data_IF_172730021579
#
_entry.id   IF_172730021579
#
_cell.length_a   1.000
_cell.length_b   1.000
_cell.length_c   1.000
_cell.angle_alpha   90.00
_cell.angle_beta   90.00
_cell.angle_gamma   90.00
#
_symmetry.space_group_name_H-M   'P 1'
#
loop_
_entity.id
_entity.type
_entity.pdbx_description
1 polymer ?
#
# COMPACT_ATOMS: atom_id res chain seq x y z
N UNK A 1 -17.78 42.66 -35.61
CA UNK A 1 -18.04 42.86 -34.06
C UNK A 1 -18.17 41.62 -33.41
N UNK A 2 -18.38 40.47 -33.66
CA UNK A 2 -18.90 39.03 -33.07
C UNK A 2 -17.95 38.28 -33.10
N UNK A 3 -16.95 38.48 -33.98
CA UNK A 3 -15.41 37.03 -33.82
C UNK A 3 -14.44 37.69 -32.92
N UNK A 4 -14.02 38.80 -31.96
CA UNK A 4 -13.36 38.98 -31.34
C UNK A 4 -13.64 38.92 -30.14
N UNK A 5 -15.23 39.08 -29.50
CA UNK A 5 -15.23 37.88 -28.56
C UNK A 5 -15.13 36.80 -28.04
N UNK A 6 -15.20 36.10 -29.02
CA UNK A 6 -15.04 34.27 -28.90
C UNK A 6 -13.09 34.55 -28.29
N UNK A 7 -12.59 35.30 -29.04
CA UNK A 7 -10.73 34.64 -28.75
C UNK A 7 -10.33 35.28 -27.34
N UNK A 8 -11.17 36.45 -27.04
CA UNK A 8 -11.01 36.49 -25.34
C UNK A 8 -11.44 35.22 -24.56
N UNK A 9 -12.53 35.23 -24.59
CA UNK A 9 -13.37 34.12 -23.89
C UNK A 9 -12.21 32.77 -24.06
N UNK A 10 -11.65 32.53 -24.60
CA UNK A 10 -10.59 31.00 -24.79
C UNK A 10 -9.15 31.33 -24.23
N UNK A 11 -9.06 32.74 -24.42
CA UNK A 11 -7.57 32.77 -23.90
C UNK A 11 -7.72 33.27 -22.61
N UNK A 12 -8.81 33.75 -22.18
CA UNK A 12 -9.18 33.60 -20.54
C UNK A 12 -9.75 32.30 -19.96
N UNK A 13 -9.68 31.33 -20.59
CA UNK A 13 -9.76 29.92 -20.02
C UNK A 13 -8.79 29.24 -20.27
N UNK A 14 -7.77 29.54 -20.64
CA UNK A 14 -6.36 29.23 -20.65
C UNK A 14 -5.84 29.44 -19.81
N UNK A 15 -5.58 30.67 -18.98
CA UNK A 15 -4.89 31.41 -17.83
C UNK A 15 -5.41 30.58 -16.18
N UNK A 16 -6.43 29.89 -16.14
CA UNK A 16 -7.73 29.53 -14.91
C UNK A 16 -6.67 27.67 -14.85
N UNK A 17 -6.20 27.21 -15.84
CA UNK A 17 -5.58 25.99 -15.45
C UNK A 17 -3.87 25.98 -14.87
N UNK A 18 -3.06 27.27 -14.39
CA UNK A 18 -2.18 26.76 -14.23
C UNK A 18 -1.89 27.46 -12.05
N UNK A 19 -3.33 27.10 -11.73
CA UNK A 19 -3.56 27.83 -10.19
C UNK A 19 -3.14 26.70 -9.39
N UNK A 20 -2.68 25.06 -10.18
CA UNK A 20 -2.52 23.67 -9.06
C UNK A 20 -1.15 23.70 -9.21
N UNK A 21 -0.38 24.34 -9.67
CA UNK A 21 1.48 24.61 -9.56
C UNK A 21 1.93 24.95 -8.36
N UNK A 22 1.20 25.01 -7.15
CA UNK A 22 1.39 25.17 -5.94
C UNK A 22 2.34 23.42 -6.03
N UNK A 23 3.22 23.58 -6.33
CA UNK A 23 4.39 22.26 -6.08
C UNK A 23 4.95 23.15 -4.44
N UNK A 24 4.10 23.28 -3.45
CA UNK A 24 4.54 22.35 -1.72
C UNK A 24 5.86 21.64 -1.87
N UNK A 25 6.91 22.23 -2.61
CA UNK A 25 8.54 21.31 -2.40
C UNK A 25 8.61 20.81 -0.75
N UNK A 26 7.88 21.71 -0.13
CA UNK A 26 7.83 21.23 1.45
C UNK A 26 6.73 21.11 1.91
N UNK A 27 6.07 19.39 1.62
CA UNK A 27 5.19 19.29 2.46
C UNK A 27 5.77 19.13 4.08
N UNK A 28 4.65 20.27 4.76
CA UNK A 28 5.66 19.70 6.03
C UNK A 28 4.32 19.96 6.88
N UNK A 29 3.99 18.77 7.84
CA UNK A 29 3.36 18.71 8.74
C UNK A 29 4.75 19.25 9.90
N UNK A 30 3.83 19.72 10.88
CA UNK A 30 5.16 20.61 12.04
C UNK A 30 5.31 19.88 13.11
N UNK A 31 6.07 19.17 13.49
CA UNK A 31 5.98 19.01 14.74
C UNK A 31 5.81 20.33 15.96
N UNK A 32 4.62 20.44 16.39
CA UNK A 32 4.56 21.91 17.10
C UNK A 32 4.88 21.02 19.06
N UNK A 33 5.31 22.75 19.62
CA UNK A 33 4.91 22.77 20.75
C UNK A 33 4.55 23.96 21.42
N UNK A 34 4.01 23.75 22.93
CA UNK A 34 3.65 24.78 23.25
C UNK A 34 4.48 25.43 24.26
N UNK A 35 4.68 26.32 24.50
CA UNK A 35 5.55 27.74 25.11
C UNK A 35 4.66 27.99 26.23
N UNK A 36 4.51 28.09 26.97
CA UNK A 36 3.76 29.17 28.22
C UNK A 36 4.55 29.16 29.24
N UNK A 37 4.07 30.32 29.50
CA UNK A 37 4.95 31.61 30.64
C UNK A 37 5.26 30.65 31.92
N UNK A 38 6.12 30.45 32.41
CA UNK A 38 6.88 29.66 33.88
C UNK A 38 6.54 28.09 33.83
N UNK A 39 6.33 27.36 32.67
CA UNK A 39 5.97 26.30 32.71
C UNK A 39 7.27 25.45 31.24
N UNK A 40 7.91 24.49 32.11
CA UNK A 40 8.40 23.83 30.77
C UNK A 40 7.85 23.60 29.24
N UNK A 41 8.18 23.50 28.34
CA UNK A 41 7.13 23.20 27.09
C UNK A 41 6.99 22.00 26.64
N UNK A 42 5.49 21.73 26.01
CA UNK A 42 5.19 20.62 25.95
C UNK A 42 4.62 20.22 24.72
N UNK A 43 5.58 19.57 23.73
CA UNK A 43 4.59 19.35 22.75
C UNK A 43 3.75 19.08 22.73
N UNK A 44 3.00 19.38 21.13
CA UNK A 44 1.17 19.40 21.55
C UNK A 44 0.76 18.02 21.26
N UNK A 45 1.74 17.18 20.70
CA UNK A 45 0.75 15.71 20.72
C UNK A 45 0.51 14.96 22.34
N UNK A 46 1.72 14.97 22.67
CA UNK A 46 1.46 14.53 24.54
C UNK A 46 0.86 15.52 25.52
N UNK A 47 0.39 17.02 24.83
CA UNK A 47 -0.77 17.53 25.66
C UNK A 47 -2.11 17.33 24.91
N UNK A 48 -2.57 16.93 23.98
CA UNK A 48 -3.40 16.42 22.96
C UNK A 48 -3.84 15.28 24.10
N UNK A 49 -3.11 14.17 24.02
CA UNK A 49 -3.43 12.89 24.67
C UNK A 49 -3.68 13.35 26.16
N UNK A 50 -3.45 13.85 27.09
CA UNK A 50 -4.18 14.54 28.64
C UNK A 50 -5.34 15.23 28.29
N UNK A 51 -5.56 16.13 27.58
CA UNK A 51 -6.56 16.77 27.44
C UNK A 51 -7.71 16.42 26.04
N UNK A 52 -7.66 15.44 26.19
CA UNK A 52 -8.70 14.79 24.97
C UNK A 52 -9.29 12.95 26.01
N UNK A 53 -8.25 13.03 26.59
CA UNK A 53 -8.33 11.64 27.87
C UNK A 53 -8.56 10.59 26.88
N UNK A 54 -7.14 10.30 26.08
CA UNK A 54 -6.45 9.39 25.24
C UNK A 54 -5.66 8.58 25.89
N UNK A 55 -5.60 8.51 27.18
CA UNK A 55 -4.45 7.61 28.32
C UNK A 55 -3.68 8.89 29.43
N UNK A 56 -2.74 8.09 30.37
CA UNK A 56 -1.75 8.77 31.11
C UNK A 56 -0.09 8.85 29.98
N UNK A 57 0.43 9.61 29.82
CA UNK A 57 1.31 9.50 29.20
C UNK A 57 2.43 8.70 29.90
N UNK A 58 3.14 8.14 29.00
CA UNK A 58 4.54 6.97 30.25
C UNK A 58 6.12 7.81 28.83
N UNK A 59 6.44 8.20 29.89
CA UNK A 59 7.74 8.38 29.33
C UNK A 59 8.81 7.03 28.92
N UNK A 60 9.69 7.56 28.39
CA UNK A 60 11.14 6.01 28.20
C UNK A 60 11.77 6.42 29.55
N UNK A 61 12.33 5.59 29.82
CA UNK A 61 13.66 5.56 30.54
C UNK A 61 14.68 5.45 30.26
N UNK A 62 14.90 5.43 28.56
CA UNK A 62 15.81 5.67 27.75
C UNK A 62 16.75 7.12 28.59
N UNK A 63 18.52 7.30 27.96
CA UNK A 63 18.91 8.40 28.10
C UNK A 63 18.20 9.42 27.25
N UNK A 64 18.46 9.32 25.79
CA UNK A 64 18.64 10.35 24.73
C UNK A 64 17.34 10.41 24.06
N UNK A 65 16.91 11.52 23.53
CA UNK A 65 16.09 11.61 22.61
C UNK A 65 15.85 10.69 21.64
N UNK A 66 16.08 10.47 20.83
CA UNK A 66 16.47 9.24 19.98
C UNK A 66 16.40 8.14 20.76
N UNK A 67 16.90 7.52 21.51
CA UNK A 67 16.68 6.27 21.85
C UNK A 67 15.54 5.79 22.74
N UNK A 68 15.14 7.01 23.21
CA UNK A 68 13.44 7.30 24.33
C UNK A 68 12.35 7.01 23.11
N UNK A 69 12.53 7.54 21.32
CA UNK A 69 12.01 7.59 20.26
C UNK A 69 12.11 6.15 20.18
N UNK A 70 13.03 5.27 20.26
CA UNK A 70 13.45 4.06 19.80
C UNK A 70 12.01 2.93 20.59
N UNK A 71 12.51 3.64 22.06
CA UNK A 71 11.67 2.69 23.32
C UNK A 71 10.37 2.75 23.10
N UNK A 72 9.70 4.49 22.51
CA UNK A 72 8.23 4.44 22.58
C UNK A 72 8.18 3.81 21.23
N UNK A 73 8.74 3.15 20.00
CA UNK A 73 8.55 2.88 18.71
C UNK A 73 7.81 1.13 18.91
N UNK A 74 9.05 0.81 20.11
CA UNK A 74 9.00 -0.62 20.58
C UNK A 74 7.40 -1.03 20.85
N UNK A 75 6.30 -0.07 21.58
CA UNK A 75 5.70 -0.47 22.08
C UNK A 75 4.51 -0.94 21.13
N UNK A 76 4.80 -0.77 19.84
CA UNK A 76 4.37 -1.22 18.98
C UNK A 76 4.58 -2.52 18.41
N UNK A 77 5.49 -3.21 18.85
CA UNK A 77 6.09 -4.86 18.58
C UNK A 77 4.80 -5.65 18.67
N UNK A 78 4.18 -5.56 19.83
CA UNK A 78 2.91 -6.44 20.03
C UNK A 78 1.81 -6.77 19.15
N UNK A 79 1.64 -5.46 18.41
CA UNK A 79 0.17 -5.76 17.85
C UNK A 79 0.51 -5.15 16.00
N UNK A 80 1.80 -4.40 15.91
CA UNK A 80 2.54 -4.07 14.90
C UNK A 80 3.92 -4.22 14.80
N UNK A 81 4.39 -5.22 14.49
CA UNK A 81 6.13 -5.30 14.53
C UNK A 81 6.55 -4.43 13.14
N UNK A 82 5.77 -4.92 12.21
CA UNK A 82 6.50 -3.54 11.02
C UNK A 82 6.81 -2.78 10.74
N UNK A 83 5.63 -1.96 11.12
CA UNK A 83 5.52 -0.35 11.50
C UNK A 83 6.39 -0.03 12.80
N UNK A 84 6.61 -1.01 13.76
CA UNK A 84 7.52 -0.22 14.79
C UNK A 84 8.77 -0.63 14.47
N UNK A 85 9.26 -1.66 13.42
CA UNK A 85 11.02 -1.06 12.59
C UNK A 85 10.68 -0.07 12.06
N UNK A 86 9.84 0.03 10.98
CA UNK A 86 9.78 1.36 10.68
C UNK A 86 10.33 2.57 11.46
N UNK A 87 9.41 2.68 12.69
CA UNK A 87 9.49 4.21 12.93
C UNK A 87 11.03 3.79 13.57
N UNK A 88 11.40 2.92 14.42
CA UNK A 88 12.54 2.91 15.39
C UNK A 88 13.89 3.50 13.75
N UNK A 89 13.48 2.30 12.55
CA UNK A 89 14.70 2.82 11.49
C UNK A 89 14.59 4.52 11.38
N UNK A 90 13.64 5.23 11.45
CA UNK A 90 13.01 6.35 11.26
C UNK A 90 13.81 7.25 12.75
N UNK A 91 13.64 6.90 13.29
CA UNK A 91 13.66 7.77 14.62
C UNK A 91 15.75 7.89 14.63
N UNK A 92 15.95 6.38 14.40
CA UNK A 92 17.71 6.47 14.11
C UNK A 92 18.37 7.36 13.26
N UNK A 93 17.58 7.60 12.36
CA UNK A 93 17.88 8.72 10.95
C UNK A 93 17.46 9.70 11.48
N UNK A 94 16.99 10.27 12.17
CA UNK A 94 16.47 11.43 12.36
C UNK A 94 17.46 12.39 12.58
N UNK A 95 18.66 12.48 13.52
CA UNK A 95 19.40 13.03 13.80
C UNK A 95 20.28 13.77 12.12
N UNK A 96 21.06 12.52 11.74
CA UNK A 96 21.48 12.15 10.90
C UNK A 96 20.97 13.22 9.10
N UNK A 97 19.38 12.99 9.32
CA UNK A 97 18.72 13.28 8.32
C UNK A 97 18.28 14.58 8.34
N UNK A 98 18.74 15.54 9.98
CA UNK A 98 17.90 16.90 10.33
C UNK A 98 19.22 18.33 9.82
N UNK A 99 18.36 18.73 9.73
CA UNK A 99 19.46 20.27 9.47
C UNK A 99 18.82 21.04 10.81
N UNK A 100 19.82 21.44 11.96
CA UNK A 100 19.44 22.59 12.41
C UNK A 100 19.69 24.23 11.98
N UNK A 101 18.70 24.73 12.46
CA UNK A 101 18.47 26.14 12.16
C UNK A 101 18.99 27.08 13.07
N UNK A 102 19.53 28.44 13.39
CA UNK A 102 19.43 28.94 15.01
C UNK A 102 18.70 30.31 14.37
N UNK A 103 18.81 30.93 13.42
CA UNK A 103 18.01 32.37 12.84
C UNK A 103 17.25 32.69 12.19
N UNK A 104 16.57 31.60 11.42
CA UNK A 104 15.43 31.63 10.77
C UNK A 104 14.42 30.92 11.54
N UNK A 105 13.07 32.16 11.25
CA UNK A 105 11.78 31.88 11.82
C UNK A 105 11.38 30.69 10.29
N UNK A 106 10.71 29.49 11.64
CA UNK A 106 10.14 28.46 10.46
C UNK A 106 8.69 28.50 10.35
N UNK A 107 8.75 28.90 9.25
CA UNK A 107 6.52 29.30 8.59
C UNK A 107 6.15 28.20 8.88
N UNK A 108 5.25 28.85 9.80
CA UNK A 108 3.43 27.78 10.27
C UNK A 108 3.64 27.05 9.23
N UNK A 109 3.26 26.10 9.05
CA UNK A 109 2.67 25.40 8.12
C UNK A 109 0.65 25.18 8.31
N UNK A 110 0.40 25.14 7.19
CA UNK A 110 -1.11 24.91 7.17
C UNK A 110 -2.11 23.84 7.46
N UNK A 111 -1.27 22.74 8.08
CA UNK A 111 -1.93 21.80 8.30
C UNK A 111 -1.88 21.37 9.88
N UNK A 112 -1.85 22.17 10.49
CA UNK A 112 -2.22 22.30 12.03
C UNK A 112 -3.51 21.17 12.28
N UNK A 113 -4.64 21.40 11.39
CA UNK A 113 -5.90 21.18 11.98
C UNK A 113 -6.72 21.90 12.92
N UNK A 114 -7.39 21.45 13.74
CA UNK A 114 -8.12 22.15 14.75
C UNK A 114 -7.46 22.06 16.00
N UNK A 115 -7.06 23.12 16.58
CA UNK A 115 -6.39 23.12 17.97
C UNK A 115 -6.56 23.73 18.35
N UNK A 116 -6.90 23.32 20.31
CA UNK A 116 -7.24 24.64 21.16
C UNK A 116 -5.50 24.66 22.25
N UNK A 117 -5.38 25.91 22.09
CA UNK A 117 -4.25 26.48 22.32
C UNK A 117 -4.42 27.12 23.97
N UNK A 118 -3.65 26.88 25.05
CA UNK A 118 -4.38 27.61 26.69
C UNK A 118 -4.28 29.20 26.06
N UNK A 119 -4.52 30.16 26.57
CA UNK A 119 -4.49 31.88 26.00
C UNK A 119 -3.03 32.35 26.75
N UNK A 120 -2.48 31.53 27.40
CA UNK A 120 -1.36 31.95 28.04
C UNK A 120 0.05 31.32 27.46
N UNK A 121 -0.30 30.32 26.41
CA UNK A 121 0.38 29.50 25.59
C UNK A 121 1.05 30.08 24.47
N UNK A 122 2.31 30.03 23.83
CA UNK A 122 2.13 30.23 22.43
C UNK A 122 2.48 28.73 21.54
N UNK A 123 1.99 28.64 20.25
CA UNK A 123 1.85 27.39 19.60
C UNK A 123 3.04 27.82 18.41
N UNK A 124 4.63 26.84 18.67
CA UNK A 124 5.89 27.01 17.73
C UNK A 124 5.85 25.62 17.19
N UNK A 125 5.85 25.94 16.01
CA UNK A 125 6.57 25.08 15.18
C UNK A 125 8.27 24.56 15.06
N UNK A 126 8.63 23.77 15.69
CA UNK A 126 10.14 23.37 15.98
C UNK A 126 10.68 22.62 15.34
N UNK A 127 9.95 21.77 14.57
CA UNK A 127 10.39 20.78 13.12
C UNK A 127 9.87 20.78 12.21
N UNK A 128 10.26 20.90 10.67
CA UNK A 128 9.23 19.89 9.79
C UNK A 128 9.92 19.36 8.84
N UNK A 129 8.92 18.50 8.21
CA UNK A 129 9.70 17.67 6.78
C UNK A 129 9.50 18.08 5.47
N UNK A 130 10.56 18.32 4.99
CA UNK A 130 10.56 17.99 3.69
C UNK A 130 10.84 17.00 2.75
N UNK A 131 10.78 16.77 1.22
CA UNK A 131 11.53 16.00 0.80
C UNK A 131 12.50 16.53 0.12
N UNK A 132 13.93 15.09 0.35
CA UNK A 132 15.18 15.70 0.25
C UNK A 132 15.07 15.85 -1.22
N UNK A 133 16.39 16.70 -1.95
CA UNK A 133 16.75 16.82 -3.44
C UNK A 133 17.37 17.47 -3.31
N UNK A 134 18.41 17.36 -4.77
CA UNK A 134 19.98 17.00 -5.49
C UNK A 134 20.10 18.77 -4.21
N UNK A 135 19.45 19.53 -3.97
CA UNK A 135 19.82 20.41 -3.77
C UNK A 135 19.77 20.65 -2.34
N UNK A 136 19.07 19.97 -1.23
CA UNK A 136 18.28 19.58 -0.03
C UNK A 136 18.52 18.45 0.18
N UNK A 137 19.71 17.98 1.04
CA UNK A 137 19.49 16.34 1.13
C UNK A 137 18.57 16.24 2.64
N UNK A 138 18.45 17.36 3.52
CA UNK A 138 18.10 16.92 5.00
C UNK A 138 16.50 17.40 4.93
N UNK A 139 16.07 15.82 5.57
CA UNK A 139 14.71 15.46 5.56
C UNK A 139 13.63 16.68 6.24
N UNK A 140 14.49 16.86 7.61
CA UNK A 140 13.92 17.52 8.59
C UNK A 140 14.40 19.01 9.09
N UNK A 141 13.85 20.15 9.30
CA UNK A 141 14.74 21.56 9.27
C UNK A 141 14.20 21.57 10.53
N UNK A 142 15.13 21.85 11.97
CA UNK A 142 14.49 21.79 13.28
C UNK A 142 15.37 23.00 13.45
N UNK A 143 14.41 23.85 14.51
CA UNK A 143 14.55 25.40 14.74
C UNK A 143 15.39 25.10 16.36
N UNK A 144 16.62 24.96 16.09
CA UNK A 144 17.56 24.91 17.20
C UNK A 144 17.03 25.73 18.25
N UNK A 145 16.82 26.44 18.57
CA UNK A 145 16.85 27.77 19.91
C UNK A 145 15.03 27.06 20.44
N UNK A 146 14.22 26.51 19.94
CA UNK A 146 13.20 25.66 20.21
C UNK A 146 13.49 24.47 20.77
N UNK A 147 14.43 23.83 19.56
CA UNK A 147 14.72 22.48 19.80
C UNK A 147 15.27 22.14 21.62
N UNK A 148 15.99 23.56 21.60
CA UNK A 148 17.06 23.22 22.66
C UNK A 148 16.49 23.62 24.39
N UNK A 149 15.42 24.17 23.87
CA UNK A 149 14.48 24.31 25.11
C UNK A 149 13.47 22.89 25.86
N UNK A 150 13.25 22.11 24.35
CA UNK A 150 12.88 20.64 25.04
C UNK A 150 13.81 20.01 26.20
N UNK A 151 13.25 19.49 26.58
CA UNK A 151 13.60 18.37 27.40
C UNK A 151 13.40 16.63 26.64
N UNK A 152 14.42 15.90 26.67
CA UNK A 152 14.33 14.71 26.11
C UNK A 152 13.19 13.62 25.88
N UNK A 153 12.60 13.72 26.65
CA UNK A 153 11.09 13.31 26.24
C UNK A 153 9.84 13.72 25.04
N UNK A 154 10.13 15.39 25.15
CA UNK A 154 9.36 15.80 24.25
C UNK A 154 10.37 16.22 23.13
N UNK A 155 11.60 15.66 22.83
CA UNK A 155 12.32 15.56 22.02
C UNK A 155 12.20 14.66 21.19
N UNK A 156 12.21 13.45 21.81
CA UNK A 156 11.60 11.96 21.56
C UNK A 156 10.62 11.91 20.95
N UNK A 157 9.29 12.96 20.91
CA UNK A 157 7.80 12.95 20.88
C UNK A 157 7.94 13.95 19.78
N UNK A 158 8.68 14.77 18.91
CA UNK A 158 8.54 15.00 18.20
C UNK A 158 9.27 14.19 16.89
N UNK A 159 10.71 13.51 17.28
CA UNK A 159 11.17 12.40 16.75
C UNK A 159 10.29 11.13 15.78
N UNK A 160 9.23 10.85 17.12
CA UNK A 160 8.55 9.95 16.41
C UNK A 160 7.27 10.03 16.05
N UNK A 161 6.58 11.47 16.10
CA UNK A 161 5.75 12.50 15.25
C UNK A 161 6.18 12.54 13.97
N UNK A 162 7.76 12.75 13.74
CA UNK A 162 7.85 12.41 12.07
C UNK A 162 8.02 11.86 11.87
N UNK A 163 8.50 10.30 11.61
CA UNK A 163 8.53 8.81 12.07
C UNK A 163 7.34 8.98 11.17
N UNK A 164 5.99 8.72 11.92
CA UNK A 164 4.53 8.72 11.67
C UNK A 164 4.03 9.54 10.31
N UNK A 165 4.41 10.86 10.71
CA UNK A 165 3.85 11.52 9.42
C UNK A 165 4.84 11.29 7.88
N UNK A 166 6.13 10.82 7.87
CA UNK A 166 6.74 10.17 7.33
C UNK A 166 5.94 9.04 6.21
N UNK A 167 5.17 8.41 6.96
CA UNK A 167 4.45 6.91 6.70
C UNK A 167 2.93 7.66 5.88
N UNK A 168 2.55 9.08 6.68
CA UNK A 168 1.16 9.53 6.30
C UNK A 168 1.62 10.10 4.88
N UNK A 169 2.56 10.79 4.83
CA UNK A 169 2.66 11.79 3.70
C UNK A 169 2.93 10.81 2.19
N UNK A 170 3.75 9.69 2.67
CA UNK A 170 3.89 8.76 1.40
C UNK A 170 2.70 7.79 1.10
N UNK A 171 1.76 7.49 2.09
CA UNK A 171 0.36 7.33 1.61
C UNK A 171 -0.74 7.36 0.64
N UNK A 172 -1.49 6.91 0.36
CA UNK A 172 -3.10 7.56 -0.46
C UNK A 172 -3.89 7.68 0.17
N UNK A 173 -3.15 8.49 1.89
CA UNK A 173 -4.49 8.55 2.11
C UNK A 173 -4.64 10.73 1.95
N UNK A 174 -3.50 10.73 1.26
CA UNK A 174 -3.75 12.39 0.76
C UNK A 174 -3.81 13.55 2.19
N UNK A 175 -3.92 13.11 3.41
CA UNK A 175 -3.92 13.82 4.23
C UNK A 175 -3.48 15.29 4.33
N UNK A 176 -4.18 16.36 4.57
CA UNK A 176 -4.19 17.74 4.59
C UNK A 176 -3.73 18.12 5.72
N UNK A 177 -3.84 17.06 7.51
CA UNK A 177 -3.65 17.56 8.73
C UNK A 177 -2.75 16.24 9.32
N UNK A 178 -2.33 17.06 10.28
CA UNK A 178 -1.25 16.28 11.11
C UNK A 178 -1.93 15.84 12.49
N UNK A 179 -3.43 16.36 12.56
CA UNK A 179 -4.05 15.69 13.87
C UNK A 179 -3.82 14.93 14.11
N UNK A 180 -4.10 13.58 13.19
CA UNK A 180 -4.50 12.20 13.51
C UNK A 180 -2.81 11.66 13.57
N UNK A 181 -1.71 12.48 13.21
CA UNK A 181 -0.05 12.15 13.18
C UNK A 181 -0.27 12.35 15.21
N UNK A 182 -0.24 13.05 15.43
CA UNK A 182 -0.49 13.45 16.83
C UNK A 182 -1.37 12.83 17.48
N UNK A 183 -2.73 12.26 17.27
CA UNK A 183 -3.46 11.35 18.23
C UNK A 183 -2.84 9.92 18.06
N UNK A 184 -1.63 9.24 17.23
CA UNK A 184 -1.18 8.39 16.96
C UNK A 184 -0.18 7.92 17.82
N UNK A 185 0.95 9.58 17.63
CA UNK A 185 1.77 9.64 18.72
C UNK A 185 1.40 9.37 20.09
N UNK A 186 0.26 10.19 20.34
CA UNK A 186 -0.02 10.61 21.53
C UNK A 186 -0.53 8.87 22.35
N UNK A 187 -1.43 8.33 21.77
CA UNK A 187 -1.48 6.52 22.00
C UNK A 187 -0.21 5.97 22.39
N UNK A 188 0.77 5.91 20.91
CA UNK A 188 1.91 5.16 21.60
C UNK A 188 2.87 5.64 22.98
N UNK A 189 2.88 6.86 23.34
CA UNK A 189 3.12 7.26 24.06
C UNK A 189 2.31 7.11 25.96
N UNK A 190 1.17 7.31 25.60
CA UNK A 190 -0.03 6.72 27.06
C UNK A 190 -0.26 5.38 26.80
N UNK A 191 0.56 4.48 26.38
CA UNK A 191 1.20 3.13 26.51
C UNK A 191 -0.20 2.16 26.07
N UNK A 192 -1.54 2.60 25.78
CA UNK A 192 -2.75 2.03 25.35
C UNK A 192 -2.27 1.08 24.23
N UNK A 193 -1.68 1.63 23.20
CA UNK A 193 -1.24 0.15 22.11
C UNK A 193 -1.17 -1.10 22.84
N UNK A 194 -0.50 -1.12 24.10
CA UNK A 194 -0.38 -2.49 24.63
C UNK A 194 -1.29 -3.24 25.13
N UNK A 195 -1.98 -2.90 25.30
CA UNK A 195 -3.62 -3.53 25.57
C UNK A 195 -4.57 -3.61 24.24
N UNK A 196 -4.66 -3.44 23.25
CA UNK A 196 -4.77 -3.30 21.95
C UNK A 196 -4.76 -4.59 21.51
N UNK A 197 -6.26 -5.33 21.22
CA UNK A 197 -6.36 -6.41 20.60
C UNK A 197 -6.26 -6.33 18.77
N UNK A 198 -5.29 -6.87 17.89
CA UNK A 198 -5.51 -7.11 16.78
C UNK A 198 -6.50 -5.85 16.03
N UNK A 199 -7.72 -6.58 16.30
CA UNK A 199 -8.86 -5.93 15.77
C UNK A 199 -9.11 -4.04 16.27
N UNK A 200 -8.94 -4.00 17.62
CA UNK A 200 -9.37 -2.76 17.77
C UNK A 200 -7.93 -1.87 17.46
N UNK A 201 -6.67 -2.60 17.56
CA UNK A 201 -5.81 -1.56 16.94
C UNK A 201 -5.63 -1.27 14.95
N UNK A 202 -6.31 -2.18 14.54
CA UNK A 202 -6.50 -1.85 13.21
C UNK A 202 -7.98 -1.14 12.81
N UNK A 203 -9.21 -1.20 13.41
CA UNK A 203 -10.12 -0.02 13.66
C UNK A 203 -8.98 1.50 14.02
N UNK A 204 -8.31 1.48 14.90
CA UNK A 204 -7.55 2.54 15.18
C UNK A 204 -6.83 3.32 14.19
N UNK A 205 -6.15 2.71 14.02
CA UNK A 205 -5.36 2.79 12.22
C UNK A 205 -6.47 3.03 10.82
N UNK A 206 -7.51 2.69 10.57
CA UNK A 206 -8.62 3.13 10.21
C UNK A 206 -8.95 4.37 10.42
N UNK A 207 -9.65 4.39 11.73
CA UNK A 207 -10.08 6.06 12.14
C UNK A 207 -9.53 6.81 12.14
N UNK A 208 -7.27 6.87 11.96
CA UNK A 208 -7.00 7.73 11.45
C UNK A 208 -6.17 7.94 10.48
N UNK A 209 -6.64 7.08 9.58
CA UNK A 209 -6.48 6.87 8.14
C UNK A 209 -5.22 6.53 7.61
N UNK A 210 -4.87 5.52 8.83
CA UNK A 210 -3.37 5.07 8.45
C UNK A 210 -3.27 3.96 7.42
N UNK A 211 -3.52 4.25 6.26
CA UNK A 211 -3.95 2.96 4.99
C UNK A 211 -3.14 1.84 4.87
N UNK A 212 -2.45 0.97 5.96
CA UNK A 212 -1.36 -0.09 5.91
C UNK A 212 -1.41 -0.74 6.64
N UNK A 213 -1.31 -2.20 6.84
CA UNK A 213 -1.19 -2.66 7.90
C UNK A 213 -0.07 -4.00 7.03
N UNK A 214 0.76 -4.65 7.93
CA UNK A 214 1.20 -5.79 7.67
C UNK A 214 1.47 -6.66 8.45
N UNK A 215 0.88 -7.91 7.80
CA UNK A 215 0.71 -9.08 8.15
C UNK A 215 1.60 -10.14 7.49
N UNK A 216 2.69 -11.20 8.07
CA UNK A 216 3.48 -12.01 7.38
C UNK A 216 3.86 -11.41 6.31
N UNK A 217 4.49 -9.96 5.87
CA UNK A 217 4.92 -9.78 4.96
C UNK A 217 4.44 -9.21 4.07
N UNK A 218 3.18 -9.24 3.50
CA UNK A 218 1.67 -8.65 3.13
C UNK A 218 1.34 -7.53 3.57
N UNK A 219 1.26 -6.80 2.78
CA UNK A 219 0.80 -4.91 2.85
C UNK A 219 -0.41 -5.55 2.22
N UNK A 220 -1.61 -5.11 3.66
CA UNK A 220 -3.13 -4.90 3.52
C UNK A 220 -3.54 -3.02 2.92
N UNK A 221 -4.37 -3.11 2.68
CA UNK A 221 -5.09 -1.87 2.70
C UNK A 221 -5.96 -1.78 3.96
N UNK A 222 -5.68 -0.58 4.50
CA UNK A 222 -7.01 -0.69 5.59
C UNK A 222 -8.15 0.74 5.00
N UNK A 223 -7.44 1.32 3.92
CA UNK A 223 -8.68 2.25 3.74
C UNK A 223 -7.71 2.86 2.59
N UNK A 224 -8.36 4.62 2.09
CA UNK A 224 -7.72 5.35 1.31
C UNK A 224 -8.57 6.38 1.13
N UNK A 225 -8.37 7.63 0.17
CA UNK A 225 -8.72 8.87 0.09
C UNK A 225 -9.10 8.66 -1.64
N UNK A 226 -10.51 8.99 -1.83
CA UNK A 226 -10.93 8.65 -2.74
C UNK A 226 -10.25 10.50 -3.89
N UNK A 227 -10.38 10.64 -5.00
CA UNK A 227 -9.89 11.57 -6.03
C UNK A 227 -10.93 13.49 -5.18
N UNK A 228 -12.00 13.00 -4.71
CA UNK A 228 -13.10 14.29 -4.16
C UNK A 228 -12.20 14.49 -2.67
N UNK A 229 -11.72 13.45 -2.05
CA UNK A 229 -10.94 13.72 -0.80
C UNK A 229 -11.60 13.02 0.52
N UNK A 230 -12.51 11.91 -0.26
CA UNK A 230 -13.35 11.70 1.09
C UNK A 230 -12.62 10.07 1.22
N UNK A 231 -12.52 9.91 2.77
CA UNK A 231 -11.90 8.40 3.02
C UNK A 231 -12.80 7.08 3.00
N UNK A 232 -12.18 5.85 2.43
CA UNK A 232 -12.99 4.84 2.75
C UNK A 232 -12.37 4.07 3.21
N UNK A 233 -12.78 2.92 3.80
CA UNK A 233 -12.37 1.87 4.84
C UNK A 233 -12.05 0.88 3.71
N UNK A 234 -11.41 0.38 3.83
CA UNK A 234 -11.08 -1.15 3.22
C UNK A 234 -11.46 -2.11 4.38
N UNK A 235 -12.37 -2.87 3.46
CA UNK A 235 -12.54 -4.68 4.44
C UNK A 235 -11.89 -4.80 5.04
N UNK A 236 -11.58 -5.35 6.53
CA UNK A 236 -10.79 -6.46 6.71
C UNK A 236 -11.69 -7.35 7.67
N UNK A 237 -12.04 -8.52 7.28
CA UNK A 237 -12.34 -9.74 8.20
C UNK A 237 -11.50 -10.66 9.34
N UNK A 238 -11.66 -10.71 10.16
CA UNK A 238 -11.06 -11.24 11.17
C UNK A 238 -11.52 -12.30 12.33
N UNK A 239 -11.25 -13.53 12.16
CA UNK A 239 -12.12 -14.40 13.51
C UNK A 239 -12.28 -13.74 14.79
N UNK A 240 -12.83 -14.72 15.76
CA UNK A 240 -12.87 -14.53 17.63
C UNK A 240 -11.55 -14.22 17.80
N UNK A 241 -10.58 -14.90 16.91
CA UNK A 241 -9.14 -14.91 17.90
C UNK A 241 -8.22 -13.97 17.23
N UNK A 242 -8.72 -13.45 16.27
CA UNK A 242 -8.04 -11.86 16.07
C UNK A 242 -7.40 -11.88 14.81
N UNK A 243 -7.06 -13.19 13.88
CA UNK A 243 -6.74 -13.38 12.69
C UNK A 243 -7.27 -13.42 11.56
N UNK A 244 -6.53 -12.13 10.73
CA UNK A 244 -7.12 -12.16 9.04
C UNK A 244 -7.53 -13.28 8.69
N UNK A 245 -8.73 -13.22 7.77
CA UNK A 245 -9.28 -14.06 7.27
C UNK A 245 -9.19 -13.81 5.92
N UNK A 246 -9.71 -12.45 5.63
CA UNK A 246 -9.79 -11.92 4.50
C UNK A 246 -9.13 -10.34 4.40
N UNK A 247 -8.60 -9.41 3.37
CA UNK A 247 -8.41 -8.21 3.11
C UNK A 247 -8.13 -7.58 1.88
N UNK A 248 -8.43 -6.34 1.85
CA UNK A 248 -7.99 -5.91 0.28
C UNK A 248 -5.89 -5.61 0.85
N UNK A 249 -5.26 -6.44 -0.57
CA UNK A 249 -3.64 -5.78 -0.54
C UNK A 249 -3.84 -4.48 -1.21
N UNK A 250 -2.77 -3.75 -0.92
CA UNK A 250 -2.02 -2.57 -0.93
C UNK A 250 -1.43 -2.43 -2.38
N UNK A 251 -1.59 -1.93 -3.48
CA UNK A 251 -1.26 -1.62 -4.45
C UNK A 251 0.70 -1.42 -4.47
N UNK A 252 0.69 -0.92 -3.59
CA UNK A 252 2.40 -0.08 -3.66
C UNK A 252 2.99 -0.98 -2.57
N UNK A 253 3.40 -1.84 -3.28
CA UNK A 253 4.25 -3.56 -3.04
C UNK A 253 4.78 -4.25 -3.38
N UNK A 254 5.80 -5.13 -3.48
CA UNK A 254 6.22 -5.99 -3.95
C UNK A 254 6.37 -7.42 -3.09
N UNK A 255 6.11 -8.35 -3.53
CA UNK A 255 5.75 -9.95 -2.94
C UNK A 255 5.74 -10.78 -3.86
N UNK A 256 6.35 -12.12 -3.28
CA UNK A 256 6.21 -13.74 -4.21
C UNK A 256 5.85 -14.39 -3.35
N UNK A 257 5.16 -15.21 -3.44
CA UNK A 257 4.45 -16.19 -3.39
C UNK A 257 3.85 -17.45 -4.42
N UNK A 258 4.11 -18.59 -3.15
CA UNK A 258 4.02 -19.51 -4.38
C UNK A 258 4.34 -19.92 -5.71
N UNK A 259 5.88 -19.07 -6.38
CA UNK A 259 5.92 -18.71 -7.23
C UNK A 259 5.75 -18.17 -8.05
N UNK A 260 4.07 -17.34 -7.64
CA UNK A 260 3.94 -16.11 -8.36
C UNK A 260 4.80 -14.65 -7.84
N UNK A 261 5.46 -14.05 -8.54
CA UNK A 261 5.87 -13.00 -8.47
C UNK A 261 4.68 -11.47 -8.35
N UNK A 262 4.90 -10.58 -7.61
CA UNK A 262 4.01 -9.42 -7.39
C UNK A 262 4.93 -8.39 -7.50
N UNK A 263 5.00 -7.22 -8.16
CA UNK A 263 5.51 -5.73 -8.37
C UNK A 263 4.61 -4.80 -8.82
N UNK A 264 4.40 -3.74 -8.04
CA UNK A 264 4.07 -2.23 -8.11
C UNK A 264 4.28 -1.52 -7.68
N UNK A 265 4.97 -0.57 -7.63
CA UNK A 265 5.34 1.01 -7.25
C UNK A 265 5.07 2.26 -8.14
N UNK A 266 4.32 2.81 -7.62
CA UNK A 266 3.56 4.19 -7.88
C UNK A 266 2.35 4.05 -8.80
N UNK A 267 1.40 2.90 -8.09
CA UNK A 267 0.23 2.70 -8.31
C UNK A 267 -0.87 3.94 -7.94
N UNK A 268 -1.55 4.91 -8.67
CA UNK A 268 -2.95 5.71 -8.43
C UNK A 268 -3.68 4.68 -7.80
N UNK A 269 -4.21 3.54 -7.88
CA UNK A 269 -5.30 2.77 -7.58
C UNK A 269 -4.81 2.31 -6.00
N UNK A 270 -5.08 2.47 -5.00
CA UNK A 270 -5.15 2.09 -4.13
C UNK A 270 -4.92 0.74 -3.43
N UNK A 271 -5.81 -0.24 -3.98
CA UNK A 271 -5.83 -1.34 -3.86
C UNK A 271 -5.94 -2.47 -5.13
N UNK A 272 -4.74 -3.13 -5.06
CA UNK A 272 -5.03 -4.04 -6.04
C UNK A 272 -5.50 -5.71 -6.00
N UNK A 273 -6.19 -5.70 -5.11
CA UNK A 273 -7.50 -7.36 -5.14
C UNK A 273 -7.89 -7.08 -3.77
N UNK A 274 -8.44 -8.64 -3.65
CA UNK A 274 -8.86 -9.18 -2.48
C UNK A 274 -8.19 -10.85 -2.33
N UNK A 275 -7.43 -10.69 -0.75
CA UNK A 275 -7.00 -11.93 -0.28
C UNK A 275 -7.59 -12.40 0.59
N UNK A 276 -7.75 -13.61 0.41
CA UNK A 276 -8.08 -14.91 1.44
C UNK A 276 -6.83 -15.56 2.49
N UNK A 277 -7.05 -15.71 3.70
CA UNK A 277 -5.59 -16.26 4.41
C UNK A 277 -6.24 -17.15 5.67
N UNK A 278 -5.12 -18.10 5.41
CA UNK A 278 -5.52 -19.54 6.56
C UNK A 278 -4.29 -19.72 6.94
N UNK A 279 -4.51 -19.32 8.77
CA UNK A 279 -3.26 -19.49 9.57
C UNK A 279 -1.98 -18.40 8.52
N UNK A 280 -2.28 -17.23 7.87
CA UNK A 280 -1.71 -16.22 7.51
C UNK A 280 -1.24 -16.77 6.50
N UNK A 281 -1.40 -17.53 5.96
CA UNK A 281 -0.83 -17.66 4.38
C UNK A 281 -1.94 -17.22 3.33
N UNK A 282 -1.65 -17.32 2.88
CA UNK A 282 -2.84 -16.95 1.07
C UNK A 282 -3.06 -17.71 0.77
N UNK A 283 -4.35 -18.18 0.64
CA UNK A 283 -5.04 -19.16 0.22
C UNK A 283 -5.89 -18.88 -1.79
N UNK A 284 -6.25 -17.24 -1.42
CA UNK A 284 -6.88 -16.67 -2.66
C UNK A 284 -6.34 -15.77 -3.07
N UNK A 285 -6.00 -15.24 -4.40
CA UNK A 285 -6.16 -13.35 -4.48
C UNK A 285 -6.32 -13.44 -5.89
N UNK A 286 -7.30 -12.72 -5.39
CA UNK A 286 -8.59 -12.04 -6.34
C UNK A 286 -7.91 -10.67 -6.86
N UNK A 287 -7.36 -10.45 -7.82
CA UNK A 287 -7.37 -9.03 -8.83
C UNK A 287 -8.20 -8.31 -9.01
N UNK A 288 -8.07 -7.01 -8.42
CA UNK A 288 -9.13 -5.85 -8.43
C UNK A 288 -9.26 -5.87 -10.07
N UNK A 289 -10.12 -5.63 -10.78
CA UNK A 289 -10.21 -5.26 -12.35
C UNK A 289 -9.82 -3.87 -12.75
N UNK A 290 -9.98 -3.03 -11.77
CA UNK A 290 -9.77 -1.68 -12.27
C UNK A 290 -8.38 -1.52 -12.13
N UNK A 291 -7.64 -2.25 -11.15
CA UNK A 291 -6.19 -1.98 -10.77
C UNK A 291 -5.56 -3.09 -12.33
N UNK A 292 -6.50 -4.16 -12.52
CA UNK A 292 -5.76 -4.55 -13.79
C UNK A 292 -5.46 -3.54 -15.17
N UNK A 293 -6.33 -2.72 -14.81
CA UNK A 293 -6.54 -1.83 -16.16
C UNK A 293 -4.84 -0.89 -15.93
N UNK A 294 -5.16 -0.84 -14.56
CA UNK A 294 -3.94 0.36 -14.69
C UNK A 294 -2.26 0.01 -14.98
N UNK A 295 -1.93 0.55 -16.08
CA UNK A 295 -0.54 0.19 -16.78
C UNK A 295 0.34 0.26 -16.35
N UNK A 296 0.53 1.00 -14.58
CA UNK A 296 1.68 1.57 -13.93
C UNK A 296 1.91 0.27 -12.90
N UNK A 297 1.17 -1.25 -12.88
CA UNK A 297 1.66 -1.66 -12.53
C UNK A 297 1.43 -3.45 -12.94
N UNK A 298 2.36 -4.70 -12.85
CA UNK A 298 2.22 -5.82 -13.08
C UNK A 298 1.56 -6.39 -12.60
N UNK A 299 0.59 -6.93 -13.11
CA UNK A 299 -0.42 -8.14 -12.76
C UNK A 299 0.49 -9.08 -11.79
N UNK A 300 -0.10 -9.71 -10.92
CA UNK A 300 0.80 -10.99 -10.56
C UNK A 300 1.10 -11.96 -11.73
N UNK A 301 2.33 -12.66 -11.78
CA UNK A 301 2.70 -13.17 -12.81
C UNK A 301 3.12 -14.13 -12.42
N UNK A 302 3.36 -15.68 -13.25
CA UNK A 302 4.30 -16.63 -13.15
C UNK A 302 5.00 -17.50 -14.10
N UNK A 303 6.06 -17.54 -14.23
CA UNK A 303 6.90 -17.76 -15.08
C UNK A 303 6.81 -19.15 -15.20
N UNK A 304 6.36 -19.84 -15.90
CA UNK A 304 5.66 -21.62 -15.89
C UNK A 304 7.81 -22.01 -16.33
N UNK A 305 8.21 -23.20 -15.37
CA UNK A 305 9.35 -23.97 -15.59
C UNK A 305 9.07 -24.70 -17.12
N UNK A 306 10.21 -25.07 -17.60
CA UNK A 306 10.27 -25.79 -19.09
C UNK A 306 9.27 -25.89 -20.39
N UNK A 307 8.53 -24.05 -19.86
CA UNK A 307 7.62 -23.58 -21.05
C UNK A 307 8.52 -22.33 -22.24
N UNK A 308 9.82 -22.44 -22.08
CA UNK A 308 10.57 -20.82 -23.02
C UNK A 308 10.00 -19.91 -22.57
N UNK A 309 9.77 -19.88 -20.63
CA UNK A 309 9.86 -18.64 -19.97
C UNK A 309 8.20 -17.90 -20.87
N UNK A 310 7.23 -18.74 -20.71
CA UNK A 310 5.44 -18.55 -20.68
C UNK A 310 5.89 -18.13 -19.82
N UNK A 311 5.11 -16.40 -19.50
CA UNK A 311 4.72 -15.65 -18.57
C UNK A 311 2.92 -16.12 -18.56
N UNK A 312 2.16 -16.68 -17.00
CA UNK A 312 1.19 -16.96 -16.66
C UNK A 312 0.75 -15.26 -15.97
N UNK A 313 -0.89 -14.41 -16.21
CA UNK A 313 -1.15 -13.84 -15.54
C UNK A 313 -2.26 -14.17 -15.38
N UNK A 314 -2.97 -13.59 -14.32
CA UNK A 314 -4.20 -13.68 -13.66
C UNK A 314 -4.81 -13.06 -12.75
N UNK A 315 -6.16 -13.13 -13.22
CA UNK A 315 -6.87 -12.36 -12.01
C UNK A 315 -7.54 -13.18 -11.22
N UNK A 316 -7.45 -14.40 -11.18
CA UNK A 316 -7.98 -15.48 -9.75
C UNK A 316 -6.30 -16.12 -9.58
N UNK A 317 -5.95 -16.44 -8.27
CA UNK A 317 -4.59 -17.22 -8.21
C UNK A 317 -5.61 -18.05 -6.61
N UNK A 318 -4.90 -19.51 -6.50
CA UNK A 318 -5.10 -20.36 -5.55
C UNK A 318 -3.88 -20.87 -5.33
N UNK A 319 -4.10 -21.15 -3.71
CA UNK A 319 -2.76 -21.85 -2.90
C UNK A 319 -3.11 -22.81 -2.37
N UNK A 320 -2.60 -24.42 -2.66
CA UNK A 320 -2.26 -24.97 -1.53
C UNK A 320 -1.89 -24.66 0.35
N UNK A 321 -1.92 -25.45 0.73
CA UNK A 321 -1.73 -25.73 2.23
C UNK A 321 -0.23 -25.00 2.57
N UNK A 322 0.56 -25.91 1.37
CA UNK A 322 2.09 -26.16 1.36
C UNK A 322 2.47 -24.50 0.34
N UNK A 323 1.75 -23.88 0.29
CA UNK A 323 1.99 -22.33 -0.16
C UNK A 323 1.81 -22.71 -1.98
N UNK A 324 2.09 -23.67 -2.23
CA UNK A 324 2.27 -24.05 -3.63
C UNK A 324 0.87 -23.45 -4.34
N UNK A 325 1.37 -23.01 -5.56
CA UNK A 325 -0.14 -22.52 -6.40
C UNK A 325 -0.59 -23.63 -7.16
N UNK A 326 -1.91 -23.97 -6.65
CA UNK A 326 -2.58 -24.86 -7.50
C UNK A 326 -3.28 -24.25 -8.67
N UNK A 327 -3.89 -23.06 -9.08
CA UNK A 327 -4.22 -22.91 -10.06
C UNK A 327 -4.37 -21.24 -10.28
N UNK A 328 -4.50 -21.41 -11.62
CA UNK A 328 -4.84 -19.54 -11.99
C UNK A 328 -5.88 -19.47 -12.85
N UNK A 329 -6.92 -18.46 -12.43
CA UNK A 329 -7.58 -17.77 -13.65
C UNK A 329 -7.30 -17.00 -14.12
N UNK A 330 -7.80 -16.23 -15.22
CA UNK A 330 -7.16 -15.23 -16.23
C UNK A 330 -8.28 -14.98 -17.06
N UNK A 331 -7.72 -14.21 -17.86
CA UNK A 331 -9.02 -13.93 -19.13
C UNK A 331 -7.83 -13.52 -20.13
N UNK A 332 -7.96 -13.73 -21.71
CA UNK A 332 -6.92 -12.99 -22.99
C UNK A 332 -7.84 -12.64 -23.45
N UNK A 333 -7.76 -11.14 -24.64
CA UNK A 333 -8.15 -10.46 -25.44
C UNK A 333 -7.28 -10.82 -26.64
N UNK A 334 -6.56 -11.84 -26.39
CA UNK A 334 -5.41 -11.74 -27.99
C UNK A 334 -5.11 -13.53 -28.52
N UNK A 335 -4.79 -13.58 -29.39
CA UNK A 335 -3.81 -14.99 -29.88
C UNK A 335 -2.80 -15.30 -28.89
N UNK A 336 -2.65 -16.68 -28.05
CA UNK A 336 -2.21 -16.75 -27.31
C UNK A 336 -1.46 -18.21 -27.07
N UNK A 337 -0.28 -18.82 -27.52
CA UNK A 337 0.26 -19.74 -27.61
C UNK A 337 1.33 -20.58 -26.59
N UNK A 338 1.04 -21.20 -25.49
CA UNK A 338 2.31 -22.09 -24.74
C UNK A 338 2.62 -23.17 -25.31
N UNK A 339 3.85 -23.38 -25.34
CA UNK A 339 4.96 -24.37 -25.71
C UNK A 339 5.08 -24.78 -24.31
N UNK A 340 4.70 -26.16 -23.73
CA UNK A 340 5.00 -27.30 -22.43
C UNK A 340 5.51 -28.35 -22.67
N UNK A 341 6.79 -28.96 -22.33
CA UNK A 341 7.13 -29.87 -22.82
C UNK A 341 7.10 -30.99 -24.17
N UNK A 342 7.67 -30.10 -25.15
CA UNK A 342 7.10 -30.22 -26.72
C UNK A 342 5.93 -30.27 -27.43
N UNK A 343 4.54 -30.06 -26.37
CA UNK A 343 3.38 -29.98 -26.63
C UNK A 343 3.03 -28.69 -27.31
N UNK A 344 2.51 -28.53 -27.95
CA UNK A 344 2.07 -26.70 -28.56
C UNK A 344 0.28 -26.07 -28.37
N UNK A 345 0.01 -25.49 -27.57
CA UNK A 345 -1.28 -24.87 -26.82
C UNK A 345 -1.66 -23.61 -27.31
N UNK A 346 -2.79 -23.89 -27.87
CA UNK A 346 -2.99 -22.60 -29.29
C UNK A 346 -4.29 -21.92 -29.27
N UNK A 347 -4.25 -21.29 -28.81
CA UNK A 347 -5.52 -20.11 -28.51
C UNK A 347 -6.43 -19.62 -30.09
N UNK A 348 -7.33 -19.62 -31.12
CA UNK A 348 -7.33 -20.06 -32.17
C UNK A 348 -9.10 -18.92 -32.02
N UNK A 349 -8.31 -18.11 -32.02
CA UNK A 349 -9.61 -16.60 -31.75
C UNK A 349 -10.60 -16.78 -32.67
N UNK A 350 -11.79 -16.84 -32.89
CA UNK A 350 -12.92 -15.86 -33.72
C UNK A 350 -12.46 -14.98 -34.31
N UNK A 351 -12.72 -14.90 -35.76
CA UNK A 351 -12.35 -13.46 -36.54
C UNK A 351 -13.46 -13.04 -36.16
N UNK A 352 -14.81 -13.42 -36.46
CA UNK A 352 -15.78 -12.48 -36.22
C UNK A 352 -15.93 -12.14 -34.65
N UNK A 353 -15.65 -12.61 -33.50
CA UNK A 353 -15.31 -12.35 -32.44
C UNK A 353 -14.12 -11.30 -31.53
N UNK A 354 -14.39 -10.15 -31.14
CA UNK A 354 -13.79 -9.27 -30.29
C UNK A 354 -13.81 -10.16 -28.82
N UNK A 355 -13.64 -10.95 -28.28
CA UNK A 355 -13.80 -11.50 -27.02
C UNK A 355 -12.69 -11.54 -25.99
N UNK A 356 -13.27 -11.55 -24.55
CA UNK A 356 -12.26 -12.17 -23.59
C UNK A 356 -12.33 -13.41 -23.49
N UNK A 357 -11.94 -14.12 -23.41
CA UNK A 357 -11.50 -15.80 -23.70
C UNK A 357 -10.92 -15.96 -21.91
N UNK A 358 -11.68 -16.55 -21.23
CA UNK A 358 -11.57 -17.34 -19.86
C UNK A 358 -10.34 -18.54 -20.10
N UNK A 359 -8.81 -18.22 -19.25
CA UNK A 359 -8.19 -18.99 -18.83
C UNK A 359 -7.96 -19.94 -17.94
N UNK A 360 -7.75 -20.86 -17.57
CA UNK A 360 -7.30 -21.84 -16.34
C UNK A 360 -5.95 -22.23 -16.53
N UNK A 361 -5.10 -22.70 -15.27
CA UNK A 361 -4.01 -23.46 -15.29
C UNK A 361 -4.07 -24.19 -13.86
N UNK A 362 -3.65 -24.89 -13.99
CA UNK A 362 -4.12 -25.91 -12.64
C UNK A 362 -2.59 -26.59 -12.70
N UNK A 363 -1.68 -26.46 -11.65
CA UNK A 363 -0.64 -27.39 -11.21
C UNK A 363 -0.37 -27.96 -10.07
N UNK A 364 0.05 -28.97 -10.06
CA UNK A 364 0.67 -30.28 -8.71
C UNK A 364 1.25 -29.83 -7.65
N UNK A 365 1.38 -30.31 -6.75
CA UNK A 365 2.54 -30.06 -5.65
C UNK A 365 4.24 -29.68 -5.90
N UNK A 366 4.50 -30.13 -7.07
CA UNK A 366 5.62 -29.98 -7.88
C UNK A 366 5.57 -29.26 -8.94
N UNK A 367 4.86 -27.86 -9.22
CA UNK A 367 4.67 -26.81 -9.71
C UNK A 367 4.47 -28.00 -12.00
N UNK A 368 4.29 -28.95 -12.26
CA UNK A 368 4.19 -29.41 -13.23
C UNK A 368 2.72 -28.35 -13.57
N UNK A 369 2.63 -28.51 -14.98
CA UNK A 369 1.30 -27.94 -15.16
C UNK A 369 0.59 -29.15 -15.61
N UNK A 370 -0.65 -29.01 -15.02
CA UNK A 370 -1.27 -30.38 -15.06
C UNK A 370 -2.84 -30.47 -15.95
N UNK A 371 -3.24 -29.25 -16.34
CA UNK A 371 -4.47 -28.52 -16.55
C UNK A 371 -3.94 -27.47 -17.26
N UNK A 372 -4.70 -27.14 -18.30
CA UNK A 372 -4.96 -25.50 -19.23
C UNK A 372 -6.15 -25.87 -19.92
N UNK A 373 -6.50 -24.29 -19.94
CA UNK A 373 -7.88 -23.44 -20.50
C UNK A 373 -7.44 -22.43 -21.12
N UNK A 374 -7.29 -22.60 -22.29
CA UNK A 374 -7.32 -21.26 -23.29
C UNK A 374 -8.34 -20.35 -23.62
N UNK A 375 -9.25 -20.75 -23.21
CA UNK A 375 -10.66 -20.61 -23.91
C UNK A 375 -11.27 -20.98 -25.21
N UNK A 376 -12.37 -22.09 -24.97
CA UNK A 376 -13.26 -22.43 -26.23
C UNK A 376 -12.95 -24.03 -26.16
N UNK A 377 -12.86 -24.48 -26.98
CA UNK A 377 -13.37 -25.67 -26.93
C UNK A 377 -12.17 -26.72 -27.14
N UNK A 378 -11.14 -27.38 -26.45
CA UNK A 378 -10.05 -27.87 -26.93
C UNK A 378 -10.47 -29.09 -27.99
N UNK A 379 -9.40 -29.26 -28.84
CA UNK A 379 -9.23 -30.29 -29.69
C UNK A 379 -7.96 -30.70 -30.09
N UNK A 380 -7.38 -31.62 -30.52
CA UNK A 380 -5.76 -32.46 -30.97
C UNK A 380 -5.81 -31.75 -32.43
N UNK A 381 -4.82 -31.36 -33.21
CA UNK A 381 -4.74 -31.27 -34.66
C UNK A 381 -3.53 -31.87 -35.14
N UNK A 382 -3.65 -33.52 -35.01
CA UNK A 382 -3.17 -34.33 -35.30
C UNK A 382 -2.04 -34.05 -36.37
N UNK A 383 -1.53 -33.13 -37.73
CA UNK A 383 -0.67 -32.65 -38.76
C UNK A 383 0.12 -32.35 -37.99
N UNK A 384 -0.24 -31.03 -36.94
CA UNK A 384 0.50 -30.57 -36.30
C UNK A 384 1.02 -30.57 -35.04
N UNK A 385 0.66 -31.88 -34.78
CA UNK A 385 0.81 -32.41 -33.00
C UNK A 385 0.33 -30.97 -31.73
N UNK A 386 -0.58 -30.05 -32.02
CA UNK A 386 -1.20 -29.11 -31.25
C UNK A 386 -1.77 -29.53 -30.82
N UNK A 387 -2.82 -29.08 -29.87
CA UNK A 387 -3.83 -28.59 -28.74
C UNK A 387 -4.33 -27.59 -29.04
N UNK A 388 -5.65 -27.07 -30.14
CA UNK A 388 -6.11 -26.12 -30.16
C UNK A 388 -7.51 -25.67 -29.68
N UNK A 389 -7.46 -24.77 -28.90
CA UNK A 389 -8.83 -24.16 -28.12
C UNK A 389 -9.41 -23.02 -29.11
N UNK A 390 -10.45 -24.02 -30.10
CA UNK A 390 -11.20 -23.55 -31.13
C UNK A 390 -12.90 -22.65 -30.48
N UNK A 391 -13.29 -21.54 -30.51
CA UNK A 391 -14.06 -20.56 -30.41
C UNK A 391 -15.11 -21.46 -31.34
N UNK A 392 -16.01 -22.41 -30.74
CA UNK A 392 -17.51 -22.64 -31.55
C UNK A 392 -18.65 -21.57 -30.98
N UNK A 393 -19.64 -21.30 -31.49
CA UNK A 393 -20.97 -20.65 -31.10
C UNK A 393 -21.71 -21.04 -29.95
N UNK A 394 -21.02 -22.20 -29.65
CA UNK A 394 -21.75 -22.83 -28.35
C UNK A 394 -21.41 -22.26 -26.67
N UNK A 395 -20.41 -21.56 -26.63
CA UNK A 395 -19.80 -21.17 -25.36
C UNK A 395 -18.97 -22.19 -25.02
N UNK A 396 -18.27 -23.18 -25.16
CA UNK A 396 -17.72 -24.27 -24.30
C UNK A 396 -16.53 -23.83 -24.02
N UNK A 397 -16.22 -23.47 -22.96
CA UNK A 397 -15.09 -23.16 -21.84
C UNK A 397 -15.01 -24.70 -21.74
N UNK A 398 -13.43 -25.01 -22.03
CA UNK A 398 -13.41 -26.52 -22.19
C UNK A 398 -11.47 -25.72 -21.27
N UNK A 399 -11.33 -27.27 -20.53
CA UNK A 399 -9.81 -27.17 -20.08
C UNK A 399 -9.74 -28.77 -20.56
N UNK A 400 -7.76 -28.78 -20.40
CA UNK A 400 -7.60 -29.85 -20.74
C UNK A 400 -6.60 -30.79 -19.68
N UNK A 401 -6.64 -31.46 -19.22
CA UNK A 401 -5.93 -32.46 -18.26
C UNK A 401 -4.42 -32.84 -19.22
N UNK A 402 -3.10 -32.93 -18.53
CA UNK A 402 -2.24 -33.48 -19.00
C UNK A 402 -1.34 -34.45 -18.22
N UNK A 403 -0.80 -35.10 -19.23
CA UNK A 403 0.09 -35.80 -18.35
C UNK A 403 1.47 -35.57 -17.93
N UNK A 404 2.13 -36.24 -17.01
CA UNK A 404 3.69 -36.10 -16.70
C UNK A 404 4.59 -36.08 -17.86
N UNK A 405 4.82 -36.17 -18.74
CA UNK A 405 4.61 -36.08 -20.39
C UNK A 405 4.27 -34.61 -20.93
N UNK A 406 3.19 -33.86 -20.48
CA UNK A 406 2.50 -32.98 -21.27
C UNK A 406 2.24 -33.01 -22.59
N UNK A 407 1.42 -34.45 -22.23
CA UNK A 407 0.19 -34.49 -23.96
C UNK A 407 -0.80 -34.78 -22.67
N UNK A 408 -2.02 -34.40 -23.82
CA UNK A 408 -3.21 -34.34 -23.27
C UNK A 408 -3.67 -35.45 -23.06
N UNK A 409 -4.43 -36.23 -21.89
CA UNK A 409 -5.78 -37.20 -22.02
C UNK A 409 -6.64 -36.99 -21.75
N UNK A 410 -6.73 -37.36 -22.93
CA UNK A 410 -8.36 -37.72 -23.98
C UNK A 410 -8.76 -36.38 -24.18
N UNK A 411 -8.75 -35.71 -26.13
CA UNK A 411 -9.24 -34.82 -26.67
C UNK A 411 -9.41 -35.30 -27.66
N UNK A 412 -10.96 -34.65 -28.46
CA UNK A 412 -11.30 -35.01 -29.62
C UNK A 412 -10.81 -34.61 -30.55
N UNK A 413 -10.48 -34.69 -31.71
CA UNK A 413 -9.65 -34.40 -33.34
C UNK A 413 -10.64 -33.62 -33.12
N UNK A 414 -9.55 -31.97 -34.24
CA UNK A 414 -9.95 -31.11 -34.87
C UNK A 414 -10.87 -31.28 -36.02
N UNK A 415 -12.08 -31.36 -36.47
CA UNK A 415 -12.93 -31.39 -37.04
C UNK A 415 -12.74 -30.10 -38.02
#
# INVERSE_FOLDING_TARGET
MRFCQLVITSLLSLIAVSAHANNWYDRGNAGFALFCAGQAPIVLDLYEVSTRELGVVKFSKADTAVDKAVDLASRLNSVDPARARQYKDSALDFMASAQFVTDLGIRKTPDLGLVTVPAECTLEQVVFQRNPSILNKARYVVNANLWNQLDADNQAALILHEAIYREVINSTANELFSERVRIFNGIIHSHQVLSLLKTDYLKLLQELHLTTYEENGLKISLGYTTPEGFWVDSEVFMDGMGRILSASLAANQYFGYGGMEYACIGSTVAEMGRVTLDDGNIRTLRVNPDFARDGACNLPMLIVPDSNGFAIFGNMWFFGREQNLIRVDGTLNKKAQLAYKGMTYELVPDLFKTGVYNTTFTFDSKMNLIEVGLGGTPCLNETEDKVQFVQNLANGEGTVALSDTGKPEQIPVCR
#
